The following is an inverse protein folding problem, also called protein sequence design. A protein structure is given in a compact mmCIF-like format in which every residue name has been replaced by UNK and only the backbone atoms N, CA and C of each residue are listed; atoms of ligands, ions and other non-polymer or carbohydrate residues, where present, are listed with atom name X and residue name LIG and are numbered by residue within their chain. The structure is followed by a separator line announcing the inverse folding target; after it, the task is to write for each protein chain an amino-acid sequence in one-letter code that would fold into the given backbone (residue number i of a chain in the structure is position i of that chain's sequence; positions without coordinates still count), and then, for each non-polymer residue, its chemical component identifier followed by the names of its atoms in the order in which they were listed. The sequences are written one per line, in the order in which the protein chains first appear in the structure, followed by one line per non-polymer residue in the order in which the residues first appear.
data_IF_956056761809
#
_entry.id   IF_956056761809
#
_cell.length_a   1.000
_cell.length_b   1.000
_cell.length_c   1.000
_cell.angle_alpha   90.00
_cell.angle_beta   90.00
_cell.angle_gamma   90.00
#
_symmetry.space_group_name_H-M   'P 1'
#
loop_
_entity.id
_entity.type
_entity.pdbx_description
1 polymer ?
#
# COMPACT_ATOMS: atom_id res chain seq x y z
N UNK A 1 -3.79 4.62 11.47
CA UNK A 1 -3.18 4.80 10.74
C UNK A 1 -3.58 5.97 9.44
N UNK A 2 -5.08 5.56 9.02
CA UNK A 2 -5.54 6.35 7.79
C UNK A 2 -5.36 7.35 6.98
N UNK A 3 -5.52 8.23 8.00
CA UNK A 3 -5.04 10.02 7.57
C UNK A 3 -3.97 10.40 7.61
N UNK A 4 -2.75 10.15 8.33
CA UNK A 4 -1.68 10.68 8.20
C UNK A 4 -0.44 10.31 7.34
N UNK A 5 -0.46 8.84 7.14
CA UNK A 5 -0.25 8.30 6.22
C UNK A 5 0.33 8.62 4.81
N UNK A 6 -1.82 8.95 4.51
CA UNK A 6 -1.71 9.50 3.31
C UNK A 6 -1.40 10.76 2.94
N UNK A 7 -1.28 11.75 4.13
CA UNK A 7 -0.87 12.98 3.70
C UNK A 7 0.45 12.97 3.32
N UNK A 8 1.12 11.67 4.47
CA UNK A 8 2.64 11.65 4.64
C UNK A 8 3.33 11.17 3.38
N UNK A 9 2.90 10.04 2.73
CA UNK A 9 2.91 9.71 0.84
C UNK A 9 3.17 10.72 0.19
N UNK A 10 2.08 11.48 0.15
CA UNK A 10 2.13 12.08 -0.62
C UNK A 10 2.97 13.04 -0.90
N UNK A 11 3.03 13.79 0.04
CA UNK A 11 4.15 14.80 0.55
C UNK A 11 5.60 14.06 0.04
N UNK A 12 5.88 12.48 0.58
CA UNK A 12 7.26 12.40 0.08
C UNK A 12 7.43 12.08 -0.99
N UNK A 13 6.03 11.57 -1.61
CA UNK A 13 6.07 11.32 -3.16
C UNK A 13 6.19 12.20 -4.07
N UNK A 14 5.53 13.14 -3.87
CA UNK A 14 5.73 14.35 -4.87
C UNK A 14 7.15 15.82 -4.75
N UNK A 15 7.90 15.03 -3.40
CA UNK A 15 9.56 16.09 -3.13
C UNK A 15 10.61 15.14 -2.75
N UNK A 16 10.46 14.11 -1.99
CA UNK A 16 11.70 13.56 -1.32
C UNK A 16 11.70 12.24 -2.83
N UNK A 17 10.80 11.48 -3.74
CA UNK A 17 10.87 10.42 -4.82
C UNK A 17 10.73 11.26 -5.69
N UNK A 18 10.56 12.22 -5.78
CA UNK A 18 10.26 13.40 -7.09
C UNK A 18 9.47 12.23 -8.28
N UNK A 19 8.21 11.69 -7.76
CA UNK A 19 7.47 11.15 -8.44
C UNK A 19 6.25 11.98 -9.66
N UNK A 20 6.31 11.88 -10.84
CA UNK A 20 5.53 12.08 -11.56
C UNK A 20 3.85 12.17 -11.03
N UNK A 21 2.90 13.20 -11.26
CA UNK A 21 1.71 13.12 -10.89
C UNK A 21 0.99 11.83 -10.82
N UNK A 22 0.76 11.45 -12.32
CA UNK A 22 -0.19 9.91 -12.36
C UNK A 22 0.47 8.89 -11.81
N UNK A 23 1.65 8.77 -11.43
CA UNK A 23 2.28 7.45 -10.16
C UNK A 23 1.62 7.94 -8.87
N UNK A 24 1.81 9.35 -8.40
CA UNK A 24 1.12 10.13 -7.21
C UNK A 24 -0.30 9.00 -7.35
N UNK A 25 -0.96 9.93 -8.24
CA UNK A 25 -2.46 9.51 -8.28
C UNK A 25 -2.79 7.75 -8.16
N UNK A 26 -2.05 7.20 -8.69
CA UNK A 26 -1.90 5.48 -8.94
C UNK A 26 -2.04 5.33 -7.70
N UNK A 27 -0.84 5.52 -7.15
CA UNK A 27 -0.27 4.58 -5.21
C UNK A 27 -0.97 5.01 -4.28
N UNK A 28 -2.02 6.74 -4.37
CA UNK A 28 -3.12 7.21 -3.77
C UNK A 28 -4.29 6.44 -3.36
N UNK A 29 -4.93 5.90 -5.20
CA UNK A 29 -5.99 5.48 -5.65
C UNK A 29 -5.70 3.79 -4.98
N UNK A 30 -4.44 3.32 -4.93
CA UNK A 30 -4.23 1.68 -4.43
C UNK A 30 -4.15 1.73 -3.16
N UNK A 31 -3.88 2.59 -2.14
CA UNK A 31 -3.69 3.06 -0.87
C UNK A 31 -5.44 3.04 -0.14
N UNK A 32 -5.59 3.80 -1.21
CA UNK A 32 -7.01 3.88 -0.32
C UNK A 32 -8.29 2.73 -0.41
N UNK A 33 -7.99 2.00 -1.62
CA UNK A 33 -8.59 0.75 -2.22
C UNK A 33 -8.17 -0.20 -0.98
N UNK A 34 -6.79 -0.68 -0.52
CA UNK A 34 -6.72 -1.52 0.44
C UNK A 34 -6.96 -1.03 2.16
N UNK A 35 -7.00 0.04 1.89
CA UNK A 35 -7.85 0.95 3.01
C UNK A 35 -9.15 0.10 3.32
N UNK A 36 -9.88 0.35 2.12
CA UNK A 36 -11.45 0.10 2.96
C UNK A 36 -11.76 -1.30 2.30
N UNK A 37 -10.79 -2.30 1.75
CA UNK A 37 -10.71 -3.78 2.05
C UNK A 37 -10.51 -4.16 3.05
N UNK A 38 -9.33 -3.66 3.78
CA UNK A 38 -8.95 -3.90 5.27
C UNK A 38 -9.81 -3.84 6.22
N UNK A 39 -10.49 -2.74 6.36
CA UNK A 39 -12.14 -2.10 6.98
C UNK A 39 -12.73 -3.31 7.23
N UNK A 40 -13.17 -3.96 5.70
CA UNK A 40 -14.31 -5.11 5.63
C UNK A 40 -13.88 -6.01 5.97
N UNK A 41 -12.72 -6.41 5.87
CA UNK A 41 -12.21 -7.90 5.77
C UNK A 41 -12.07 -7.72 7.64
N UNK A 42 -11.88 -7.12 8.47
CA UNK A 42 -11.57 -6.72 9.69
C UNK A 42 -13.18 -6.64 10.32
N UNK A 43 -14.20 -6.43 9.60
CA UNK A 43 -15.68 -5.97 10.31
C UNK A 43 -15.62 -4.56 10.53
N UNK A 44 -14.91 -4.00 10.61
CA UNK A 44 -14.83 -2.47 10.46
C UNK A 44 -15.89 -1.99 9.73
N UNK A 45 -16.77 -0.72 10.62
CA UNK A 45 -17.65 0.09 9.57
C UNK A 45 -16.98 0.68 7.83
N UNK A 46 -17.38 0.78 7.44
CA UNK A 46 -17.21 1.81 5.73
C UNK A 46 -18.38 2.54 5.43
N UNK A 47 -17.92 3.54 5.10
CA UNK A 47 -18.79 4.68 4.59
C UNK A 47 -19.12 4.52 3.57
N UNK A 48 -20.33 4.76 2.81
CA UNK A 48 -21.01 4.33 1.70
C UNK A 48 -19.93 5.32 0.66
N UNK A 49 -19.79 6.45 0.92
CA UNK A 49 -18.90 6.95 -0.14
C UNK A 49 -17.49 6.36 -0.18
N UNK A 50 -16.74 6.10 0.80
CA UNK A 50 -15.67 5.40 0.82
C UNK A 50 -15.75 3.76 -0.50
N UNK A 51 -16.84 3.18 -0.23
CA UNK A 51 -16.52 2.26 -0.72
C UNK A 51 -16.96 2.55 -2.25
N UNK A 52 -17.61 3.63 -2.44
CA UNK A 52 -17.99 3.66 -4.03
C UNK A 52 -16.72 4.19 -4.39
N UNK A 53 -15.89 4.99 -3.85
CA UNK A 53 -14.66 5.70 -4.18
C UNK A 53 -13.69 4.37 -4.66
N UNK A 54 -13.67 3.19 -3.57
CA UNK A 54 -12.99 2.33 -3.92
C UNK A 54 -13.41 1.25 -5.17
N UNK A 55 -14.58 1.05 -5.46
CA UNK A 55 -15.32 0.58 -6.81
C UNK A 55 -14.68 1.30 -7.70
N UNK A 56 -15.23 2.53 -7.95
CA UNK A 56 -14.40 3.13 -8.95
C UNK A 56 -13.09 2.99 -9.34
N UNK A 57 -12.37 3.83 -8.22
CA UNK A 57 -11.01 3.51 -8.53
C UNK A 57 -10.52 2.02 -8.84
N UNK A 58 -10.91 0.84 -8.36
CA UNK A 58 -10.09 -0.37 -8.55
C UNK A 58 -10.75 -0.51 -10.09
N UNK A 59 -11.69 -0.15 -10.44
CA UNK A 59 -12.70 -0.80 -11.86
C UNK A 59 -12.49 -0.12 -12.57
N UNK A 60 -12.38 1.35 -12.61
CA UNK A 60 -12.08 1.84 -13.67
C UNK A 60 -10.87 3.18 -13.61
N UNK A 61 -10.66 3.61 -12.70
CA UNK A 61 -9.64 4.97 -12.67
C UNK A 61 -8.45 4.42 -12.30
N UNK A 62 -8.00 3.57 -12.19
CA UNK A 62 -6.59 2.86 -11.77
C UNK A 62 -6.30 2.14 -13.29
N UNK A 63 -7.29 1.71 -13.85
CA UNK A 63 -7.19 0.83 -15.33
C UNK A 63 -6.80 1.94 -16.14
N UNK A 64 -7.27 2.93 -16.35
CA UNK A 64 -7.59 4.22 -17.15
C UNK A 64 -6.09 5.33 -16.62
N UNK A 65 -5.28 4.78 -15.73
CA UNK A 65 -4.29 5.74 -15.12
C UNK A 65 -2.68 5.80 -16.28
N UNK A 66 -2.51 6.95 -16.45
CA UNK A 66 -1.44 6.68 -18.10
C UNK A 66 0.28 6.22 -17.36
N UNK A 67 0.39 6.17 -16.06
CA UNK A 67 1.60 5.49 -15.39
C UNK A 67 1.44 3.93 -14.99
N UNK A 68 0.33 3.41 -15.30
CA UNK A 68 -0.89 1.77 -14.92
C UNK A 68 -0.44 1.52 -16.46
N UNK A 69 -1.08 2.16 -17.14
CA UNK A 69 -1.16 1.67 -18.90
C UNK A 69 0.48 1.35 -19.26
N UNK A 70 0.89 2.47 -18.71
CA UNK A 70 2.34 2.29 -19.35
C UNK A 70 3.05 1.03 -18.62
N UNK A 71 3.11 0.77 -17.68
CA UNK A 71 3.81 -0.11 -16.47
C UNK A 71 3.09 -1.45 -16.09
N UNK A 72 1.99 -1.69 -16.45
CA UNK A 72 0.68 -2.59 -16.29
C UNK A 72 1.85 -3.84 -16.33
N UNK A 73 2.66 -4.64 -17.10
CA UNK A 73 3.43 -5.78 -17.06
C UNK A 73 4.11 -5.70 -15.92
N UNK A 74 4.58 -5.12 -15.07
CA UNK A 74 5.28 -5.19 -13.86
C UNK A 74 4.38 -4.16 -12.92
N UNK A 75 3.68 -3.74 -12.70
CA UNK A 75 2.42 -3.63 -11.77
C UNK A 75 2.26 -4.69 -11.20
N UNK A 76 1.00 -4.99 -12.21
CA UNK A 76 0.03 -6.27 -11.73
C UNK A 76 0.89 -7.15 -11.14
N UNK A 77 2.07 -8.16 -11.81
CA UNK A 77 2.48 -9.25 -10.69
C UNK A 77 2.78 -8.09 -9.37
N UNK A 78 3.26 -7.20 -9.22
CA UNK A 78 4.07 -6.78 -8.15
C UNK A 78 2.63 -6.19 -7.11
N UNK A 79 1.55 -6.00 -7.30
CA UNK A 79 0.00 -5.82 -7.05
C UNK A 79 -0.63 -7.35 -6.30
N UNK A 80 -0.28 -8.41 -7.18
CA UNK A 80 -0.52 -9.37 -6.87
C UNK A 80 0.54 -10.00 -5.87
N UNK A 81 1.48 -9.92 -5.44
CA UNK A 81 2.79 -10.44 -4.31
C UNK A 81 2.31 -9.97 -3.00
N UNK A 82 1.65 -8.56 -3.01
CA UNK A 82 1.29 -7.27 -2.18
C UNK A 82 0.18 -8.60 -1.91
N UNK A 83 -1.07 -8.63 -2.58
CA UNK A 83 -2.26 -9.34 -1.83
C UNK A 83 -2.08 -10.42 -1.52
N UNK A 84 -0.97 -11.35 -1.80
CA UNK A 84 -0.87 -12.59 -1.71
C UNK A 84 0.14 -12.50 -0.09
N UNK A 85 0.83 -11.74 0.40
CA UNK A 85 1.17 -11.18 1.40
C UNK A 85 0.64 -10.83 2.26
N UNK A 86 -0.69 -10.05 2.16
CA UNK A 86 -1.64 -9.40 3.18
C UNK A 86 -2.53 -10.66 3.26
N UNK A 87 -2.63 -11.39 2.06
CA UNK A 87 -3.77 -12.50 2.57
C UNK A 87 -2.69 -13.71 3.41
N UNK A 88 -1.48 -13.66 3.55
CA UNK A 88 -0.79 -14.15 4.43
C UNK A 88 -0.93 -13.76 5.76
N UNK A 89 -0.89 -12.83 6.03
CA UNK A 89 -0.56 -11.95 7.25
C UNK A 89 -2.55 -12.20 7.55
N UNK A 90 -3.33 -11.75 7.13
CA UNK A 90 -4.48 -11.79 7.43
C UNK A 90 -4.84 -13.29 8.32
N UNK A 91 -4.39 -14.50 7.54
CA UNK A 91 -4.49 -15.86 7.68
C UNK A 91 -4.14 -15.98 9.30
N UNK A 92 -2.68 -15.33 9.56
CA UNK A 92 -1.82 -15.57 10.79
C UNK A 92 -2.38 -14.82 11.87
N UNK A 93 -3.04 -13.52 11.29
CA UNK A 93 -3.67 -13.26 12.42
C UNK A 93 -5.00 -13.74 13.11
N UNK A 94 -6.31 -14.54 11.74
CA UNK A 94 -7.12 -15.17 12.40
C UNK A 94 -6.62 -15.92 13.29
N UNK A 95 -5.56 -16.92 12.56
CA UNK A 95 -5.30 -18.04 13.38
C UNK A 95 -4.63 -18.10 14.98
N UNK A 96 -4.43 -16.63 15.38
CA UNK A 96 -4.10 -16.15 16.67
C UNK A 96 -2.10 -16.47 16.38
N UNK A 97 -2.05 -16.70 15.38
CA UNK A 97 -0.21 -16.52 15.11
C UNK A 97 0.82 -15.20 14.73
N UNK A 98 -0.22 -14.54 15.28
CA UNK A 98 0.46 -13.11 14.77
C UNK A 98 1.99 -12.72 14.93
N UNK A 99 3.22 -11.97 14.75
CA UNK A 99 4.10 -12.19 15.24
C UNK A 99 4.70 -10.94 14.12
N UNK A 100 6.30 -10.92 14.31
CA UNK A 100 7.12 -9.72 13.35
C UNK A 100 6.76 -10.04 11.93
N UNK A 101 6.08 -11.46 11.62
CA UNK A 101 6.71 -11.60 9.97
C UNK A 101 4.87 -11.23 9.17
N UNK A 102 4.27 -11.99 10.28
CA UNK A 102 2.70 -11.18 9.87
C UNK A 102 2.43 -9.19 9.99
N UNK A 103 3.43 -9.02 10.35
CA UNK A 103 3.73 -7.37 10.96
C UNK A 103 4.17 -6.99 9.68
N UNK A 104 5.69 -7.68 9.36
CA UNK A 104 5.75 -7.57 7.84
C UNK A 104 5.17 -7.91 6.31
N UNK A 105 4.88 -8.64 6.38
CA UNK A 105 4.17 -9.43 5.43
C UNK A 105 2.28 -8.11 5.20
N UNK A 106 2.05 -7.80 5.98
CA UNK A 106 0.94 -6.69 5.76
C UNK A 106 1.08 -5.51 5.05
N UNK A 107 2.61 -4.87 5.35
CA UNK A 107 3.25 -3.62 4.44
C UNK A 107 3.53 -4.29 3.21
N UNK A 108 2.76 -4.89 2.29
CA UNK A 108 3.41 -5.05 0.77
C UNK A 108 2.85 -4.14 0.23
N UNK A 109 2.49 -3.15 0.24
CA UNK A 109 2.02 -1.67 -0.94
C UNK A 109 3.35 -0.86 -0.69
N UNK A 110 4.01 -1.02 0.35
CA UNK A 110 5.41 -0.12 0.27
C UNK A 110 6.53 -1.24 -0.42
N UNK A 111 6.35 -2.37 -1.04
CA UNK A 111 6.89 -2.97 -2.18
C UNK A 111 6.53 -2.55 -3.79
N UNK A 112 5.24 -2.27 -3.76
CA UNK A 112 4.47 -1.13 -4.98
C UNK A 112 5.18 -0.04 -4.93
N UNK A 113 4.74 0.69 -3.82
CA UNK A 113 5.59 2.16 -3.80
C UNK A 113 7.15 2.16 -4.45
N UNK A 114 8.00 0.73 -3.81
CA UNK A 114 9.49 0.69 -4.09
C UNK A 114 9.60 0.83 -5.93
N UNK A 115 8.65 -0.30 -6.57
CA UNK A 115 8.48 -0.32 -8.39
C UNK A 115 8.19 0.68 -8.70
N UNK A 116 7.36 1.09 -8.27
CA UNK A 116 6.78 2.81 -8.61
C UNK A 116 7.77 3.69 -8.70
N UNK A 117 8.57 3.75 -7.84
CA UNK A 117 9.98 4.54 -8.13
C UNK A 117 10.78 4.22 -8.82
N UNK A 118 11.25 3.14 -8.97
CA UNK A 118 12.36 2.10 -10.18
C UNK A 118 11.90 2.53 -10.99
N UNK A 119 10.65 2.34 -11.58
CA UNK A 119 9.98 2.33 -13.28
C UNK A 119 9.96 4.00 -13.25
N UNK A 120 9.97 4.79 -12.63
CA UNK A 120 9.79 6.14 -12.69
C UNK A 120 11.61 7.03 -13.22
N UNK A 121 12.70 6.32 -12.56
CA UNK A 121 14.19 6.69 -12.04
C UNK A 121 14.99 6.11 -12.19
N UNK A 122 15.10 4.67 -12.36
CA UNK A 122 15.93 3.59 -12.70
C UNK A 122 16.35 2.90 -11.49
N UNK A 123 17.14 2.17 -11.44
CA UNK A 123 17.61 1.46 -10.18
C UNK A 123 18.51 2.02 -9.52
N UNK A 124 19.14 2.84 -10.24
CA UNK A 124 20.22 3.92 -9.02
C UNK A 124 19.61 5.05 -8.24
N UNK A 125 18.52 5.67 -8.87
CA UNK A 125 17.91 6.36 -7.74
C UNK A 125 16.65 5.87 -6.80
N UNK A 126 16.41 4.07 -7.20
CA UNK A 126 15.91 3.33 -6.53
C UNK A 126 16.72 3.11 -5.28
N UNK A 127 17.92 2.33 -5.33
CA UNK A 127 18.57 2.43 -4.44
C UNK A 127 19.20 3.31 -3.75
N UNK A 128 19.32 4.64 -3.79
CA UNK A 128 19.74 5.58 -2.89
C UNK A 128 18.88 5.89 -1.76
N UNK A 129 17.12 5.64 -2.90
CA UNK A 129 15.97 6.29 -1.74
C UNK A 129 15.06 5.47 -1.24
N UNK A 130 15.65 3.86 -1.55
CA UNK A 130 14.47 2.61 -0.79
C UNK A 130 14.51 2.99 0.53
N UNK A 131 15.23 3.12 1.01
CA UNK A 131 15.01 3.32 2.67
C UNK A 131 14.45 4.78 3.14
N UNK A 132 14.11 5.82 2.59
CA UNK A 132 12.90 6.69 2.40
C UNK A 132 11.27 5.73 2.28
N UNK A 133 11.33 5.15 1.08
CA UNK A 133 9.97 4.14 0.98
C UNK A 133 9.84 3.16 2.30
N UNK A 134 10.29 2.77 2.47
CA UNK A 134 10.74 2.11 3.81
C UNK A 134 9.91 2.51 5.20
N UNK A 135 10.63 3.63 5.60
CA UNK A 135 10.32 4.75 6.23
C UNK A 135 8.52 5.06 6.77
N UNK A 136 8.11 5.04 5.73
CA UNK A 136 6.91 5.39 5.37
C UNK A 136 6.13 4.26 6.29
N UNK A 137 5.93 2.77 6.38
CA UNK A 137 5.51 2.57 7.43
C UNK A 137 5.56 2.86 8.53
N UNK A 138 4.60 3.39 8.99
CA UNK A 138 4.03 3.76 10.10
C UNK A 138 3.37 3.48 11.16
N UNK A 139 3.36 2.13 10.77
CA UNK A 139 2.44 1.23 12.35
C UNK A 139 3.63 0.89 12.70
N UNK A 140 4.24 0.14 14.26
CA UNK A 140 4.77 0.51 15.15
C UNK A 140 4.61 -1.47 15.29
N UNK A 141 5.92 -2.18 15.33
CA UNK A 141 5.26 -3.51 15.88
C UNK A 141 4.56 -3.39 17.22
N UNK A 142 4.76 -3.00 17.95
CA UNK A 142 4.66 -2.85 19.26
C UNK A 142 2.78 -2.40 19.31
N UNK A 143 2.31 -1.55 17.92
CA UNK A 143 1.12 -1.45 17.94
C UNK A 143 0.54 -2.63 17.24
N UNK A 144 0.90 -2.82 16.16
CA UNK A 144 0.75 -4.29 16.07
C UNK A 144 0.01 -5.63 16.83
N UNK A 145 1.40 -5.47 17.56
CA UNK A 145 0.89 -6.93 18.60
C UNK A 145 0.23 -6.51 19.73
N UNK A 146 0.18 -5.21 20.11
CA UNK A 146 -1.40 -4.82 20.97
C UNK A 146 -3.09 -5.07 20.27
N UNK A 147 -2.71 -4.80 19.00
CA UNK A 147 -4.07 -5.45 17.81
C UNK A 147 -4.05 -6.52 18.19
N UNK A 148 -3.27 -7.77 17.23
CA UNK A 148 -3.50 -9.39 17.33
C UNK A 148 -2.58 -9.85 18.62
N UNK A 149 -2.07 -9.29 19.55
CA UNK A 149 -1.13 -9.85 20.39
C UNK A 149 -1.60 -10.21 21.19
N UNK A 150 -1.50 -10.19 22.28
CA UNK A 150 -1.19 -10.99 22.86
C UNK A 150 -1.11 -9.57 24.09
N UNK A 151 -2.08 -9.06 24.59
CA UNK A 151 -1.62 -8.12 25.29
C UNK A 151 -1.17 -8.52 27.19
#
# INVERSE_FOLDING_TARGET
MKGTIFGTLGLLAGVALALPAPAIEWLLMLWNAIQVFDDVADGDPVERSDLNAAIWNTLVAMNQNTFFLQNSPVLVPCVASMVLKWQASDQAERAGLADARSYMWRAGYYDVVLMAMQLCHGAKFANENAHLVMELYGETFEEYMKEFGHA
#
